data_IF_728074448094
#
_entry.id   IF_728074448094
#
_cell.length_a   1.000
_cell.length_b   1.000
_cell.length_c   1.000
_cell.angle_alpha   90.00
_cell.angle_beta   90.00
_cell.angle_gamma   90.00
#
_symmetry.space_group_name_H-M   'P 1'
#
loop_
_entity.id
_entity.type
_entity.pdbx_description
1 polymer ?
#
# COMPACT_ATOMS: atom_id res chain seq x y z
N UNK A 1 -18.10 -21.45 21.09
CA UNK A 1 -16.86 -22.44 21.06
C UNK A 1 -16.56 -20.87 20.22
N UNK A 2 -14.96 -20.84 19.98
CA UNK A 2 -14.54 -20.15 18.97
C UNK A 2 -14.00 -20.66 17.81
N UNK A 3 -13.54 -20.18 16.77
CA UNK A 3 -12.60 -20.96 15.69
C UNK A 3 -11.74 -19.89 15.81
N UNK A 4 -10.26 -20.33 14.67
CA UNK A 4 -9.42 -19.32 13.97
C UNK A 4 -9.99 -18.13 13.07
N UNK A 5 -9.92 -17.15 12.98
CA UNK A 5 -9.90 -16.82 11.44
C UNK A 5 -8.72 -15.50 11.03
N UNK A 6 -8.82 -15.08 10.20
CA UNK A 6 -7.53 -14.08 10.08
C UNK A 6 -7.94 -12.76 9.96
N UNK A 7 -7.04 -11.83 10.57
CA UNK A 7 -7.04 -10.54 10.52
C UNK A 7 -6.14 -9.71 9.30
N UNK A 8 -6.90 -9.19 8.59
CA UNK A 8 -6.23 -8.37 7.48
C UNK A 8 -5.98 -6.68 7.85
N UNK A 9 -5.75 -6.17 7.23
CA UNK A 9 -5.59 -4.59 6.89
C UNK A 9 -5.28 -4.30 5.68
N UNK A 10 -5.90 -3.43 4.54
CA UNK A 10 -5.87 -2.82 3.44
C UNK A 10 -5.83 -1.56 3.68
N UNK A 11 -4.42 -0.58 3.02
CA UNK A 11 -4.72 0.29 3.02
C UNK A 11 -4.84 1.04 1.79
N UNK A 12 -5.20 2.61 1.19
CA UNK A 12 -5.03 2.71 0.34
C UNK A 12 -4.54 3.82 -0.27
N UNK A 13 -3.54 4.14 -1.68
CA UNK A 13 -3.33 5.05 -1.88
C UNK A 13 -3.50 5.31 -3.39
N UNK A 14 -3.36 6.62 -3.65
CA UNK A 14 -3.38 6.92 -5.26
C UNK A 14 -2.02 7.43 -6.01
N UNK A 15 -1.11 7.95 -4.66
CA UNK A 15 0.01 8.62 -4.73
C UNK A 15 1.15 7.46 -4.44
N UNK A 16 2.19 7.77 -5.28
CA UNK A 16 3.31 6.84 -5.32
C UNK A 16 4.13 7.25 -4.01
N UNK A 17 4.63 6.64 -2.81
CA UNK A 17 4.75 6.81 -1.55
C UNK A 17 6.27 7.18 -1.73
N UNK A 18 7.05 7.98 -0.76
CA UNK A 18 8.56 8.33 -0.94
C UNK A 18 9.24 6.74 -0.18
N UNK A 19 9.88 6.04 -0.98
CA UNK A 19 10.85 5.03 -0.42
C UNK A 19 11.95 4.82 -0.27
N UNK A 20 12.88 4.60 1.09
CA UNK A 20 13.96 4.59 1.04
C UNK A 20 14.32 2.81 0.30
N UNK A 21 15.56 2.62 -0.32
CA UNK A 21 15.97 1.51 -0.49
C UNK A 21 16.92 0.61 0.75
N UNK A 22 16.47 -0.14 1.27
CA UNK A 22 17.40 -1.07 2.09
C UNK A 22 17.74 -2.34 1.73
N UNK A 23 18.55 -3.37 2.36
CA UNK A 23 18.81 -4.26 2.14
C UNK A 23 18.48 -4.99 1.17
N UNK A 24 19.48 -5.74 0.20
CA UNK A 24 18.61 -6.63 -0.99
C UNK A 24 17.98 -6.19 -2.07
N UNK A 25 17.95 -4.61 -1.98
CA UNK A 25 17.01 -3.99 -2.75
C UNK A 25 15.61 -4.11 -2.56
N UNK A 26 15.43 -3.86 -1.13
CA UNK A 26 14.00 -3.65 -1.30
C UNK A 26 13.35 -2.37 -0.34
N UNK A 27 12.32 -2.03 -1.02
CA UNK A 27 11.66 -0.45 -0.38
C UNK A 27 10.96 -0.70 0.80
N UNK A 28 11.79 0.16 1.27
CA UNK A 28 11.02 0.44 2.89
C UNK A 28 10.35 1.60 2.82
N UNK A 29 8.61 1.96 3.68
CA UNK A 29 8.13 3.49 3.45
C UNK A 29 6.98 3.29 4.62
N UNK A 30 6.53 4.36 4.93
CA UNK A 30 5.52 4.44 5.88
C UNK A 30 4.48 5.58 4.93
N UNK A 31 2.98 4.69 5.42
CA UNK A 31 1.92 5.82 5.27
C UNK A 31 1.18 6.15 6.22
N UNK A 32 0.80 7.09 6.07
CA UNK A 32 -0.14 7.98 6.82
C UNK A 32 -1.80 7.73 6.62
N UNK A 33 -2.16 6.77 7.55
CA UNK A 33 -4.07 6.29 8.08
C UNK A 33 -4.43 6.80 8.85
N UNK A 34 -5.06 8.26 8.66
CA UNK A 34 -5.69 9.19 9.59
C UNK A 34 -4.88 8.92 11.04
N UNK A 35 -3.34 9.26 10.44
CA UNK A 35 -2.77 9.87 12.16
C UNK A 35 -1.99 8.52 12.39
N UNK A 36 -2.62 7.21 12.05
CA UNK A 36 -1.87 5.48 12.16
C UNK A 36 -0.86 5.31 10.92
N UNK A 37 0.25 5.59 11.36
CA UNK A 37 1.75 5.74 10.68
C UNK A 37 1.73 4.25 10.54
N UNK A 38 1.89 3.50 9.25
CA UNK A 38 1.72 1.67 8.49
C UNK A 38 3.13 2.28 8.14
N UNK A 39 4.40 1.17 8.85
CA UNK A 39 5.23 1.26 8.23
C UNK A 39 5.62 -0.15 7.43
N UNK A 40 6.21 -0.57 6.39
CA UNK A 40 6.52 -1.37 5.53
C UNK A 40 7.95 -1.53 4.87
N UNK A 41 8.19 -3.06 4.52
CA UNK A 41 9.28 -3.26 3.94
C UNK A 41 8.75 -4.15 2.63
N UNK A 42 8.49 -3.90 1.33
CA UNK A 42 8.12 -4.33 -0.21
C UNK A 42 9.84 -5.19 -0.59
N UNK A 43 9.53 -6.20 -1.70
CA UNK A 43 10.23 -6.64 -2.19
C UNK A 43 10.21 -5.31 -3.83
N UNK A 44 11.44 -5.71 -4.26
CA UNK A 44 11.49 -4.11 -5.33
C UNK A 44 10.31 -4.73 -6.53
N UNK A 45 9.97 -6.28 -6.99
CA UNK A 45 9.30 -6.15 -7.77
C UNK A 45 7.75 -6.12 -7.58
N UNK A 46 7.27 -5.77 -6.21
CA UNK A 46 6.16 -5.16 -5.65
C UNK A 46 5.91 -3.94 -5.61
N UNK A 47 7.07 -3.04 -5.33
CA UNK A 47 6.98 -1.45 -5.13
C UNK A 47 6.86 -1.28 -7.07
N UNK A 48 7.62 -2.30 -7.89
CA UNK A 48 7.71 -1.75 -9.24
C UNK A 48 5.92 -1.38 -10.11
N UNK A 49 5.72 -2.34 -9.18
CA UNK A 49 3.93 -2.13 -9.60
C UNK A 49 3.25 -0.89 -9.16
N UNK A 50 4.03 -0.02 -8.29
CA UNK A 50 3.37 1.36 -7.73
C UNK A 50 3.80 2.41 -8.82
N UNK A 51 5.12 2.04 -8.81
CA UNK A 51 5.70 2.84 -10.04
C UNK A 51 5.17 2.83 -11.17
N UNK A 52 5.20 1.61 -11.96
CA UNK A 52 4.48 1.44 -13.08
C UNK A 52 3.28 1.85 -13.35
N UNK A 53 2.20 1.81 -12.15
CA UNK A 53 0.87 2.61 -12.04
C UNK A 53 1.18 4.26 -12.46
N UNK A 54 1.55 4.76 -11.29
CA UNK A 54 1.68 6.20 -11.50
C UNK A 54 2.36 6.34 -12.81
N UNK A 55 3.47 5.82 -13.63
CA UNK A 55 3.77 6.47 -15.19
C UNK A 55 2.68 5.94 -15.84
N UNK A 56 1.87 5.22 -15.78
CA UNK A 56 1.20 4.66 -16.87
C UNK A 56 -0.07 5.22 -16.92
N UNK A 57 -0.58 5.48 -15.82
CA UNK A 57 -1.98 6.02 -15.20
C UNK A 57 -2.29 7.57 -15.10
N UNK A 58 -3.16 7.85 -15.89
CA UNK A 58 -3.58 9.68 -15.19
C UNK A 58 -4.21 9.20 -13.36
N UNK A 59 -4.88 8.23 -13.62
CA UNK A 59 -5.40 8.26 -12.52
C UNK A 59 -5.78 6.63 -11.80
N UNK A 60 -5.07 6.42 -10.85
CA UNK A 60 -5.23 4.68 -10.26
C UNK A 60 -5.27 4.67 -8.51
N UNK A 61 -5.52 3.68 -8.29
CA UNK A 61 -5.43 3.16 -6.59
C UNK A 61 -4.52 1.56 -6.38
N UNK A 62 -3.34 1.99 -5.41
CA UNK A 62 -3.06 0.16 -5.30
C UNK A 62 -4.09 0.23 -3.51
N UNK A 63 -4.49 -0.90 -3.40
CA UNK A 63 -4.83 -1.55 -2.51
C UNK A 63 -3.26 -2.26 -1.88
N UNK A 64 -3.07 -2.12 -0.98
CA UNK A 64 -1.85 -2.66 -0.18
C UNK A 64 -2.26 -3.41 1.28
N UNK A 65 -2.73 -4.65 1.03
CA UNK A 65 -2.96 -5.38 2.28
C UNK A 65 -1.67 -6.43 2.81
N UNK A 66 -2.43 -6.76 4.20
CA UNK A 66 -1.14 -7.32 4.63
C UNK A 66 -2.20 -7.39 6.16
N UNK A 67 -0.78 -8.08 7.31
CA UNK A 67 -0.98 -8.74 8.65
C UNK A 67 -0.41 -7.62 9.53
N UNK A 68 -1.85 -6.79 10.27
CA UNK A 68 -1.04 -6.06 11.52
C UNK A 68 0.22 -6.83 12.01
N UNK A 69 1.37 -6.43 12.36
CA UNK A 69 2.34 -6.92 12.83
C UNK A 69 2.68 -6.01 14.26
N UNK A 70 3.93 -5.69 14.42
CA UNK A 70 4.30 -5.36 16.33
C UNK A 70 3.63 -3.69 15.82
N UNK A 71 3.05 -3.50 16.87
CA UNK A 71 2.80 -1.82 16.95
C UNK A 71 4.74 -1.35 17.41
N UNK A 72 4.28 0.01 16.34
CA UNK A 72 4.92 1.19 16.84
C UNK A 72 4.84 2.52 17.93
N UNK A 73 5.12 3.78 18.10
CA UNK A 73 4.26 4.69 18.60
C UNK A 73 3.67 5.14 18.39
N UNK A 74 3.30 5.24 16.93
CA UNK A 74 2.30 6.19 15.99
C UNK A 74 1.57 5.15 15.14
N UNK A 75 1.71 3.93 15.50
CA UNK A 75 0.95 2.89 14.20
C UNK A 75 1.74 1.33 14.56
N UNK A 76 1.87 0.70 12.99
CA UNK A 76 2.41 -0.63 13.09
C UNK A 76 3.13 -0.61 12.13
N UNK A 77 3.85 -2.26 11.85
CA UNK A 77 4.48 -2.60 10.88
C UNK A 77 3.57 -3.80 10.42
N UNK A 78 3.13 -3.36 8.77
CA UNK A 78 2.48 -4.23 7.97
C UNK A 78 2.99 -5.46 7.93
N UNK A 79 3.00 -6.74 7.98
CA UNK A 79 3.40 -7.78 8.01
C UNK A 79 3.16 -8.77 6.66
N UNK A 80 3.58 -9.24 5.86
CA UNK A 80 3.08 -10.06 4.45
C UNK A 80 2.28 -8.98 3.35
N UNK A 81 3.30 -7.55 2.99
CA UNK A 81 2.31 -6.71 2.33
C UNK A 81 2.15 -7.35 1.21
N UNK A 82 0.72 -7.57 0.28
CA UNK A 82 0.78 -7.23 -0.98
C UNK A 82 -0.38 -6.28 -1.52
N UNK A 83 0.88 -6.04 -2.76
CA UNK A 83 0.13 -5.14 -3.22
C UNK A 83 -0.79 -5.07 -4.86
N UNK A 84 -1.93 -4.62 -5.17
CA UNK A 84 -2.63 -4.26 -6.15
C UNK A 84 -3.12 -3.42 -6.41
N UNK A 85 -3.14 -2.92 -8.01
CA UNK A 85 -2.79 -1.80 -7.99
C UNK A 85 -4.33 -1.97 -9.29
N UNK A 86 -5.30 -0.99 -9.38
CA UNK A 86 -5.88 -0.86 -10.36
C UNK A 86 -6.07 0.75 -11.08
N UNK A 87 -6.50 0.52 -12.28
CA UNK A 87 -6.50 1.86 -13.22
C UNK A 87 -7.82 2.29 -12.73
N UNK A 88 -7.73 3.60 -12.82
CA UNK A 88 -8.85 4.43 -12.51
C UNK A 88 -9.23 5.01 -13.75
N UNK A 89 -10.33 4.69 -14.61
CA UNK A 89 -10.88 5.42 -16.08
C UNK A 89 -11.35 6.90 -15.34
N UNK A 90 -11.00 7.92 -16.38
CA UNK A 90 -12.37 8.71 -15.64
C UNK A 90 -13.30 8.95 -16.12
N UNK A 91 -14.53 8.63 -15.13
CA UNK A 91 -16.02 9.08 -15.53
C UNK A 91 -15.80 9.77 -16.20
N UNK A 92 -16.74 9.64 -17.36
CA UNK A 92 -16.85 10.98 -18.52
C UNK A 92 -17.31 11.30 -17.70
N UNK A 93 -17.45 13.22 -17.98
CA UNK A 93 -18.30 14.02 -16.83
C UNK A 93 -19.42 14.24 -18.18
N UNK A 94 -20.55 13.65 -17.36
CA UNK A 94 -22.03 14.32 -18.03
C UNK A 94 -21.82 15.56 -18.42
N UNK A 95 -21.53 15.95 -19.54
CA UNK A 95 -21.81 17.21 -19.52
C UNK A 95 -23.12 17.65 -19.54
N UNK A 96 -23.76 18.57 -18.54
CA UNK A 96 -24.81 19.15 -18.55
C UNK A 96 -25.13 19.85 -19.43
#
# INVERSE_FOLDING_TARGET
MTIAAKMEVVLKISELPEAETVENGWQKFELDADGIIVSMTVKPKMFKKLTQASENYPQWVAAIGGKMGQSTENGFILEQPNIQVFEKKPKAEKSA
#
